data_IF_267309452974
#
_entry.id   IF_267309452974
#
_cell.length_a   1.000
_cell.length_b   1.000
_cell.length_c   1.000
_cell.angle_alpha   90.00
_cell.angle_beta   90.00
_cell.angle_gamma   90.00
#
_symmetry.space_group_name_H-M   'P 1'
#
loop_
_entity.id
_entity.type
_entity.pdbx_description
1 polymer ?
#
# COMPACT_ATOMS: atom_id res chain seq x y z
N UNK A 1 33.87 33.06 2.77
CA UNK A 1 33.73 32.25 1.85
C UNK A 1 33.63 30.91 1.76
N UNK A 2 34.29 30.13 2.21
CA UNK A 2 34.13 28.37 2.80
C UNK A 2 33.21 27.98 3.26
N UNK A 3 32.62 28.86 4.73
CA UNK A 3 31.44 28.42 5.06
C UNK A 3 30.26 28.13 3.79
N UNK A 4 29.88 29.36 2.62
CA UNK A 4 29.10 29.26 1.71
C UNK A 4 29.42 28.08 0.63
N UNK A 5 30.62 27.59 0.58
CA UNK A 5 31.21 26.18 -0.07
C UNK A 5 30.74 24.99 0.42
N UNK A 6 31.07 24.84 2.10
CA UNK A 6 30.14 23.95 2.86
C UNK A 6 28.69 23.51 2.84
N UNK A 7 27.85 25.10 3.04
CA UNK A 7 26.46 24.84 2.69
C UNK A 7 26.21 24.05 1.47
N UNK A 8 26.78 24.72 0.42
CA UNK A 8 26.40 23.69 -0.94
C UNK A 8 27.08 22.57 -0.76
N UNK A 9 27.78 22.03 -0.89
CA UNK A 9 28.10 20.86 -0.64
C UNK A 9 27.03 19.72 0.38
N UNK A 10 27.14 20.02 1.17
CA UNK A 10 25.84 19.69 2.17
C UNK A 10 24.82 19.33 1.51
N UNK A 11 23.97 20.58 0.91
CA UNK A 11 22.98 20.78 -0.09
C UNK A 11 23.15 19.26 -1.33
N UNK A 12 23.93 19.53 -1.85
CA UNK A 12 24.56 18.62 -3.12
C UNK A 12 24.61 17.06 -2.55
N UNK A 13 25.00 17.49 -1.33
CA UNK A 13 25.05 15.57 -1.02
C UNK A 13 23.84 15.13 -0.44
N UNK A 14 22.70 16.51 0.17
CA UNK A 14 21.38 15.96 0.29
C UNK A 14 20.71 15.54 -0.41
N UNK A 15 20.71 16.32 -1.69
CA UNK A 15 19.64 16.87 -2.65
C UNK A 15 20.19 14.44 -3.46
N UNK A 16 21.62 14.43 -3.60
CA UNK A 16 21.72 13.02 -4.61
C UNK A 16 21.40 11.80 -3.59
N UNK A 17 21.61 12.41 -2.10
CA UNK A 17 20.88 11.20 -1.53
C UNK A 17 19.21 10.48 -1.49
N UNK A 18 18.76 12.24 -1.38
CA UNK A 18 17.07 12.02 -1.78
C UNK A 18 17.12 11.32 -3.15
N UNK A 19 17.40 11.47 -4.40
CA UNK A 19 17.41 11.29 -5.30
C UNK A 19 17.86 9.83 -5.65
N UNK A 20 18.24 9.01 -4.82
CA UNK A 20 18.41 7.83 -4.42
C UNK A 20 17.30 7.24 -3.71
N UNK A 21 16.78 7.71 -2.79
CA UNK A 21 15.77 7.11 -2.22
C UNK A 21 14.25 7.44 -2.87
N UNK A 22 13.92 8.17 -3.71
CA UNK A 22 12.72 9.05 -4.44
C UNK A 22 12.47 7.33 -5.33
N UNK A 23 13.23 6.62 -6.13
CA UNK A 23 13.02 6.03 -6.93
C UNK A 23 11.92 4.78 -5.95
N UNK A 24 12.43 4.50 -5.24
CA UNK A 24 11.37 3.60 -3.65
C UNK A 24 10.23 4.22 -3.04
N UNK A 25 9.94 5.39 -3.13
CA UNK A 25 9.59 6.29 -2.69
C UNK A 25 8.32 6.21 -3.87
N UNK A 26 8.35 6.29 -4.75
CA UNK A 26 7.80 6.68 -6.27
C UNK A 26 6.92 5.10 -6.16
N UNK A 27 7.77 4.09 -6.51
CA UNK A 27 6.82 2.90 -6.44
C UNK A 27 6.54 2.48 -5.34
N UNK A 28 6.61 2.51 -4.08
CA UNK A 28 5.82 2.48 -3.21
C UNK A 28 4.01 3.05 -3.54
N UNK A 29 4.08 4.16 -3.64
CA UNK A 29 3.32 5.15 -4.05
C UNK A 29 2.48 4.73 -5.20
N UNK A 30 3.04 4.31 -6.09
CA UNK A 30 2.88 3.64 -7.34
C UNK A 30 1.73 2.40 -7.12
N UNK A 31 2.52 0.80 -5.87
CA UNK A 31 2.04 0.06 -5.82
C UNK A 31 0.79 0.25 -4.93
N UNK A 32 0.45 1.28 -3.81
CA UNK A 32 -0.20 1.56 -3.40
C UNK A 32 -1.63 2.22 -4.25
N UNK A 33 -1.42 3.47 -5.16
CA UNK A 33 -2.02 3.87 -6.14
C UNK A 33 -3.13 2.80 -7.04
N UNK A 34 -2.16 1.61 -7.26
CA UNK A 34 -2.42 0.11 -7.70
C UNK A 34 -3.71 -0.63 -7.04
N UNK A 35 -3.00 -0.84 -6.06
CA UNK A 35 -4.10 -1.27 -4.65
C UNK A 35 -5.42 -0.29 -4.08
N UNK A 36 -5.53 1.12 -4.59
CA UNK A 36 -6.43 1.40 -4.28
C UNK A 36 -7.69 1.17 -5.61
N UNK A 37 -6.97 1.35 -6.84
CA UNK A 37 -7.69 1.10 -8.23
C UNK A 37 -7.88 -0.28 -8.20
N UNK A 38 -7.55 -1.44 -7.63
CA UNK A 38 -8.19 -2.64 -7.47
C UNK A 38 -9.21 -2.67 -6.24
N UNK A 39 -9.52 -2.30 -5.41
CA UNK A 39 -10.13 -1.82 -4.68
C UNK A 39 -11.36 -1.13 -4.70
N UNK A 40 -11.49 -0.71 -5.88
CA UNK A 40 -12.85 0.33 -6.28
C UNK A 40 -13.22 1.08 -5.25
N UNK A 41 -14.47 1.82 -5.99
CA UNK A 41 -15.34 2.26 -5.20
C UNK A 41 -17.00 2.14 -5.61
N UNK A 42 -17.86 2.15 -4.53
CA UNK A 42 -18.15 1.85 -3.54
C UNK A 42 -17.45 0.81 -2.51
N UNK A 43 -16.46 0.57 -1.66
CA UNK A 43 -16.17 -0.30 -0.81
C UNK A 43 -17.23 -1.05 0.22
N UNK A 44 -17.76 -2.04 -0.46
CA UNK A 44 -18.94 -2.93 0.38
C UNK A 44 -18.06 -3.38 2.09
N UNK A 45 -19.04 -3.16 3.35
CA UNK A 45 -18.58 -3.87 4.41
C UNK A 45 -19.59 -4.93 4.82
N UNK A 46 -18.76 -6.29 5.33
CA UNK A 46 -19.59 -7.58 5.65
C UNK A 46 -18.57 -8.02 7.31
N UNK A 47 -18.79 -9.02 7.09
CA UNK A 47 -18.86 -9.44 8.37
C UNK A 47 -17.89 -11.60 7.85
N UNK A 48 -16.97 -11.78 8.38
CA UNK A 48 -15.74 -12.61 8.31
C UNK A 48 -16.68 -13.54 9.21
N UNK A 49 -16.88 -14.92 8.43
CA UNK A 49 -17.77 -15.92 9.13
C UNK A 49 -16.30 -17.31 9.28
N UNK A 50 -16.09 -17.35 8.30
CA UNK A 50 -15.12 -18.31 8.36
C UNK A 50 -14.04 -18.21 7.22
N UNK A 51 -12.70 -18.59 7.64
CA UNK A 51 -11.59 -18.91 6.64
C UNK A 51 -11.40 -20.37 6.21
N UNK A 52 -11.55 -20.48 4.90
CA UNK A 52 -11.68 -21.89 4.16
C UNK A 52 -10.36 -22.49 4.16
N UNK A 53 -9.14 -21.30 3.20
CA UNK A 53 -7.66 -21.64 3.19
C UNK A 53 -7.33 -20.51 3.35
N UNK A 54 -5.96 -20.36 2.60
CA UNK A 54 -4.77 -19.15 2.46
C UNK A 54 -5.37 -17.51 1.39
N UNK A 55 -6.20 -18.26 0.24
CA UNK A 55 -6.79 -17.60 -0.43
C UNK A 55 -8.33 -17.06 -0.25
N UNK A 56 -9.07 -17.94 -0.06
CA UNK A 56 -10.10 -17.79 0.17
C UNK A 56 -10.73 -17.71 1.66
N UNK A 57 -12.03 -17.01 1.97
CA UNK A 57 -12.96 -16.93 2.58
C UNK A 57 -14.77 -16.74 2.87
N UNK A 58 -15.44 -17.18 3.86
CA UNK A 58 -16.81 -16.70 3.72
C UNK A 58 -16.77 -15.73 4.15
N UNK A 59 -17.54 -14.89 3.97
CA UNK A 59 -18.43 -13.46 4.29
C UNK A 59 -19.47 -13.25 4.24
N UNK A 60 -19.94 -12.61 5.22
CA UNK A 60 -21.34 -12.38 5.21
C UNK A 60 -21.59 -10.73 5.39
N UNK A 61 -23.10 -10.71 4.30
CA UNK A 61 -23.35 -9.28 3.94
C UNK A 61 -24.28 -8.52 4.82
N UNK A 62 -24.24 -7.58 4.93
CA UNK A 62 -25.09 -7.22 6.17
C UNK A 62 -26.47 -7.21 6.05
N UNK A 63 -26.84 -7.32 4.65
CA UNK A 63 -28.08 -8.14 3.91
C UNK A 63 -28.44 -9.38 4.39
N UNK A 64 -27.82 -10.32 4.88
CA UNK A 64 -27.65 -11.74 5.35
C UNK A 64 -27.48 -12.71 4.26
N UNK A 65 -26.61 -12.01 3.12
CA UNK A 65 -26.43 -13.53 2.54
C UNK A 65 -24.59 -13.62 2.52
N UNK A 66 -24.24 -14.87 2.47
CA UNK A 66 -23.07 -15.49 2.75
C UNK A 66 -22.16 -15.36 1.04
N UNK A 67 -21.22 -15.32 0.98
CA UNK A 67 -20.18 -14.91 -0.31
C UNK A 67 -18.82 -15.48 0.29
N UNK A 68 -18.40 -16.87 -0.81
CA UNK A 68 -17.16 -17.32 -0.67
C UNK A 68 -16.59 -16.21 -2.22
N UNK A 69 -15.24 -15.65 -1.23
CA UNK A 69 -14.70 -14.99 -1.60
C UNK A 69 -13.31 -14.95 -1.80
N UNK A 70 -12.23 -14.53 -2.38
CA UNK A 70 -10.94 -14.23 -2.37
C UNK A 70 -9.74 -13.34 -2.00
N UNK A 71 -9.47 -14.06 -0.70
CA UNK A 71 -8.54 -12.85 0.22
C UNK A 71 -7.40 -12.61 -1.35
N UNK A 72 -7.46 -10.63 -1.31
CA UNK A 72 -6.34 -10.50 -1.83
C UNK A 72 -4.68 -10.59 -1.24
N UNK A 73 -3.79 -10.20 -2.14
CA UNK A 73 -2.32 -10.75 -1.02
C UNK A 73 -1.99 -9.12 -0.31
N UNK A 74 -2.59 -8.05 -1.07
CA UNK A 74 -2.31 -7.01 0.37
C UNK A 74 -2.82 -7.28 1.56
N UNK A 75 -3.43 -8.26 1.73
CA UNK A 75 -4.13 -8.22 3.19
C UNK A 75 -3.10 -9.13 4.33
N UNK A 76 -3.00 -8.34 4.92
CA UNK A 76 -2.20 -9.27 6.33
C UNK A 76 -2.58 -10.15 6.62
N UNK A 77 -2.70 -11.59 6.62
CA UNK A 77 -3.27 -12.52 7.78
C UNK A 77 -2.76 -13.20 8.92
N UNK A 78 -1.79 -12.53 9.48
CA UNK A 78 -1.12 -12.78 10.80
C UNK A 78 -1.93 -12.13 11.67
#
# INVERSE_FOLDING_TARGET
>A
MERIKDYLLMEEEFVQNQERLKPQEEKAQEERTRVDDLRGSPMGVGTLEEIIDDEHAIVSSSTGPEYYVSIYSFVDKD
#
